data_IF_561971879522
#
_entry.id   IF_561971879522
#
_cell.length_a   1.000
_cell.length_b   1.000
_cell.length_c   1.000
_cell.angle_alpha   90.00
_cell.angle_beta   90.00
_cell.angle_gamma   90.00
#
_symmetry.space_group_name_H-M   'P 1'
#
loop_
_entity.id
_entity.type
_entity.pdbx_description
1 polymer ?
#
# COMPACT_ATOMS: atom_id res chain seq x y z
N UNK A 1 -61.14 53.65 -12.67
CA UNK A 1 -59.74 53.48 -12.49
C UNK A 1 -59.64 52.45 -12.19
N UNK A 2 -59.27 51.83 -12.77
CA UNK A 2 -58.35 50.43 -12.78
C UNK A 2 -57.04 50.06 -12.20
N UNK A 3 -57.24 49.23 -10.56
CA UNK A 3 -55.66 49.62 -10.11
C UNK A 3 -55.08 47.85 -10.43
N UNK A 4 -53.88 48.12 -11.56
CA UNK A 4 -52.95 46.88 -11.99
C UNK A 4 -52.45 46.36 -10.76
N UNK A 5 -52.47 45.74 -10.30
CA UNK A 5 -51.64 44.52 -9.47
C UNK A 5 -50.45 43.88 -10.03
N UNK A 6 -49.37 44.16 -10.68
CA UNK A 6 -48.29 43.67 -10.43
C UNK A 6 -47.66 42.55 -9.83
N UNK A 7 -48.42 41.23 -9.99
CA UNK A 7 -47.49 40.50 -9.32
C UNK A 7 -46.17 39.80 -9.51
N UNK A 8 -44.99 40.41 -9.17
CA UNK A 8 -43.58 39.77 -9.14
C UNK A 8 -43.80 38.21 -9.14
N UNK A 9 -43.25 37.29 -9.76
CA UNK A 9 -43.41 36.13 -9.36
C UNK A 9 -41.17 36.10 -9.54
N UNK A 10 -40.88 36.45 -8.47
CA UNK A 10 -39.22 36.34 -8.65
C UNK A 10 -39.08 34.50 -8.16
N UNK A 11 -38.72 33.95 -9.40
CA UNK A 11 -37.71 32.86 -10.05
C UNK A 11 -36.74 32.74 -8.96
N UNK A 12 -36.77 32.10 -7.74
CA UNK A 12 -35.87 31.73 -7.34
C UNK A 12 -34.86 30.38 -8.12
N UNK A 13 -34.18 30.72 -8.91
CA UNK A 13 -33.18 29.65 -9.67
C UNK A 13 -32.33 29.37 -8.06
N UNK A 14 -32.75 28.22 -7.45
CA UNK A 14 -32.17 27.85 -6.89
C UNK A 14 -30.91 26.85 -7.94
N UNK A 15 -29.74 27.37 -8.09
CA UNK A 15 -28.53 27.21 -8.91
C UNK A 15 -28.17 26.06 -7.78
N UNK A 16 -28.84 24.64 -7.98
CA UNK A 16 -27.67 23.05 -7.40
C UNK A 16 -26.77 23.49 -7.53
N UNK A 17 -26.07 24.03 -6.59
CA UNK A 17 -24.97 23.82 -6.30
C UNK A 17 -24.26 21.96 -6.24
N UNK A 18 -24.08 22.03 -7.36
CA UNK A 18 -23.35 20.36 -7.63
C UNK A 18 -22.13 20.40 -6.55
N UNK A 19 -22.78 19.14 -5.93
CA UNK A 19 -21.70 19.13 -4.56
C UNK A 19 -20.80 18.25 -5.08
N UNK A 20 -19.50 19.28 -5.36
CA UNK A 20 -18.02 18.41 -5.88
C UNK A 20 -17.98 17.21 -5.32
N UNK A 21 -18.24 16.07 -5.92
CA UNK A 21 -17.67 14.86 -5.58
C UNK A 21 -16.28 14.65 -4.86
N UNK A 22 -16.51 14.08 -3.65
CA UNK A 22 -15.72 13.92 -2.84
C UNK A 22 -14.87 12.77 -3.55
N UNK A 23 -13.62 12.24 -4.01
CA UNK A 23 -13.20 11.01 -4.47
C UNK A 23 -12.42 10.34 -3.35
N UNK A 24 -13.34 8.96 -3.60
CA UNK A 24 -12.28 7.91 -2.86
C UNK A 24 -11.22 8.12 -3.39
N UNK A 25 -9.72 7.74 -2.17
CA UNK A 25 -8.32 7.77 -2.30
C UNK A 25 -7.94 6.41 -1.64
N UNK A 26 -7.35 5.84 -2.72
CA UNK A 26 -6.66 4.51 -2.46
C UNK A 26 -5.45 4.70 -2.55
N UNK A 27 -4.63 4.52 -1.73
CA UNK A 27 -2.91 4.32 -1.49
C UNK A 27 -2.66 2.94 -1.89
N UNK A 28 -2.10 2.40 -2.59
CA UNK A 28 -1.71 0.74 -2.76
C UNK A 28 -0.07 1.04 -2.59
N UNK A 29 0.66 0.36 -1.40
CA UNK A 29 1.85 0.67 -0.98
C UNK A 29 2.55 -0.15 -0.75
N UNK A 30 3.73 -0.88 -2.02
CA UNK A 30 4.54 -1.92 -1.61
C UNK A 30 5.54 -1.83 -1.17
N UNK A 31 6.47 -2.83 -0.09
CA UNK A 31 7.64 -2.27 0.60
C UNK A 31 8.59 -3.24 -0.37
N UNK A 32 9.58 -1.72 -0.73
CA UNK A 32 11.18 -2.78 -1.45
C UNK A 32 10.89 -2.92 -2.86
N UNK A 33 9.88 -2.47 -3.32
CA UNK A 33 9.37 -2.70 -5.18
C UNK A 33 10.26 -1.72 -5.86
N UNK A 34 11.00 -2.55 -6.65
CA UNK A 34 11.79 -2.26 -7.79
C UNK A 34 11.19 -1.64 -8.70
N UNK A 35 11.54 -0.74 -9.64
CA UNK A 35 10.83 0.45 -10.39
C UNK A 35 10.85 -0.37 -11.45
N UNK A 36 11.86 -1.21 -11.85
CA UNK A 36 11.50 -1.97 -12.96
C UNK A 36 10.63 -3.94 -12.76
N UNK A 37 10.58 -4.45 -11.38
CA UNK A 37 10.22 -4.91 -11.31
C UNK A 37 8.11 -5.66 -11.41
N UNK A 38 7.92 -4.61 -12.34
CA UNK A 38 6.52 -5.23 -12.41
C UNK A 38 6.98 -5.39 -14.21
N UNK A 39 5.47 -6.34 -14.36
CA UNK A 39 4.97 -6.42 -15.98
C UNK A 39 4.74 -5.18 -16.83
N UNK A 40 4.78 -3.95 -15.97
CA UNK A 40 4.44 -3.19 -16.92
C UNK A 40 5.47 -1.83 -16.60
N UNK A 41 5.91 -1.85 -18.23
CA UNK A 41 7.07 -0.74 -19.03
C UNK A 41 6.96 0.91 -18.42
N UNK A 42 7.54 1.14 -17.78
CA UNK A 42 8.05 2.45 -16.65
C UNK A 42 8.45 3.24 -17.87
N UNK A 43 9.60 3.20 -18.91
CA UNK A 43 9.69 3.89 -20.10
C UNK A 43 10.16 3.00 -21.20
N UNK A 44 9.37 3.89 -22.37
CA UNK A 44 8.90 2.90 -23.87
C UNK A 44 9.92 2.80 -24.43
N UNK A 45 11.09 3.92 -23.85
CA UNK A 45 12.42 3.74 -24.50
C UNK A 45 13.00 3.13 -24.00
N UNK A 46 12.78 1.96 -22.85
CA UNK A 46 14.14 1.30 -21.86
C UNK A 46 12.80 -0.20 -22.06
N UNK A 47 13.59 -1.24 -22.71
CA UNK A 47 12.71 -2.27 -22.65
C UNK A 47 13.49 -3.28 -21.10
N UNK A 48 14.37 -2.50 -20.75
CA UNK A 48 14.61 -3.10 -18.82
C UNK A 48 13.85 -2.65 -17.98
N UNK A 49 12.53 -1.86 -18.79
CA UNK A 49 11.90 -0.93 -17.40
C UNK A 49 10.88 -1.82 -17.06
N UNK A 50 10.50 -3.08 -17.38
CA UNK A 50 9.52 -3.88 -17.13
C UNK A 50 10.67 -5.63 -16.97
N UNK A 51 9.47 -6.31 -15.88
CA UNK A 51 10.24 -7.75 -15.87
C UNK A 51 9.15 -8.43 -16.94
N UNK A 52 9.96 -9.34 -18.07
CA UNK A 52 9.62 -10.35 -18.53
C UNK A 52 9.31 -11.76 -17.74
N UNK A 53 9.08 -11.70 -16.36
CA UNK A 53 9.49 -12.51 -15.89
C UNK A 53 7.78 -12.58 -14.40
N UNK A 54 7.89 -11.48 -13.63
CA UNK A 54 6.77 -11.10 -12.52
C UNK A 54 5.31 -10.90 -13.51
N UNK A 55 4.69 -11.41 -13.02
CA UNK A 55 3.08 -11.26 -13.50
C UNK A 55 2.73 -10.35 -12.55
N UNK A 56 2.28 -9.03 -13.05
CA UNK A 56 1.40 -8.07 -12.40
C UNK A 56 0.14 -7.52 -13.29
N UNK A 57 -0.96 -8.31 -13.95
CA UNK A 57 -1.98 -7.90 -14.60
C UNK A 57 -2.94 -6.97 -14.26
N UNK A 58 -3.44 -7.13 -12.85
CA UNK A 58 -4.20 -6.05 -12.83
C UNK A 58 -3.59 -4.38 -12.92
N UNK A 59 -2.00 -4.42 -12.08
CA UNK A 59 -1.52 -3.43 -11.91
C UNK A 59 -1.21 -2.71 -13.64
N UNK A 60 -0.87 -3.80 -14.51
CA UNK A 60 -0.95 -3.26 -15.79
C UNK A 60 -2.33 -2.85 -16.45
N UNK A 61 -3.02 -3.57 -16.16
CA UNK A 61 -4.97 -3.12 -16.35
C UNK A 61 -5.22 -1.49 -15.89
N UNK A 62 -4.67 -1.26 -14.63
CA UNK A 62 -4.69 -0.13 -14.21
C UNK A 62 -3.97 1.13 -14.38
N UNK A 63 -2.60 0.69 -15.16
CA UNK A 63 -1.85 1.32 -16.01
C UNK A 63 -2.15 2.02 -17.14
N UNK A 64 -2.66 0.92 -17.45
CA UNK A 64 -3.55 1.33 -19.33
C UNK A 64 -4.69 2.84 -18.98
N UNK A 65 -5.36 2.80 -18.05
CA UNK A 65 -6.80 3.53 -17.38
C UNK A 65 -5.69 5.04 -16.68
N UNK A 66 -4.61 4.63 -16.49
CA UNK A 66 -4.19 5.86 -15.18
C UNK A 66 -2.61 6.49 -15.75
N UNK A 67 -2.15 7.32 -14.72
CA UNK A 67 -1.10 7.83 -15.65
C UNK A 67 0.32 6.96 -15.05
N UNK A 68 1.14 6.66 -15.65
CA UNK A 68 2.54 5.72 -14.86
C UNK A 68 3.81 7.29 -14.93
N UNK A 69 3.97 7.22 -14.12
CA UNK A 69 5.55 8.18 -13.44
C UNK A 69 6.89 7.43 -13.59
N UNK A 70 7.51 8.00 -14.73
CA UNK A 70 8.44 7.14 -15.01
C UNK A 70 9.91 7.60 -14.08
N UNK A 71 9.90 8.84 -13.66
CA UNK A 71 10.75 9.68 -13.11
C UNK A 71 10.25 10.38 -11.50
N UNK A 72 9.98 9.37 -11.21
CA UNK A 72 9.25 9.26 -9.34
C UNK A 72 10.18 8.60 -8.57
N UNK A 73 10.71 9.33 -7.62
CA UNK A 73 11.91 8.97 -6.54
C UNK A 73 11.29 8.54 -4.99
N UNK A 74 11.59 7.64 -4.52
CA UNK A 74 10.89 7.25 -3.15
C UNK A 74 11.89 8.46 -2.22
N UNK A 75 11.57 8.99 -0.93
CA UNK A 75 12.11 10.00 -0.55
C UNK A 75 13.06 9.53 0.29
N UNK A 76 13.44 8.57 0.52
CA UNK A 76 14.65 7.86 1.44
C UNK A 76 14.80 6.20 0.78
N UNK A 77 15.97 6.03 1.24
CA UNK A 77 16.78 4.67 0.31
C UNK A 77 15.85 3.34 1.55
N UNK A 78 15.52 4.03 2.68
CA UNK A 78 14.84 3.04 3.38
C UNK A 78 13.47 3.32 3.91
N UNK A 79 12.38 2.24 4.46
CA UNK A 79 11.40 2.32 4.98
C UNK A 79 10.56 3.35 5.65
N UNK A 80 11.32 3.01 7.12
CA UNK A 80 10.68 4.18 7.66
C UNK A 80 10.79 5.48 7.17
N UNK A 81 11.89 6.25 7.23
CA UNK A 81 11.68 7.46 6.95
C UNK A 81 11.01 8.01 5.45
N UNK A 82 11.02 6.95 5.01
CA UNK A 82 9.77 6.90 3.24
C UNK A 82 8.26 6.97 3.53
N UNK A 83 8.58 5.95 4.45
CA UNK A 83 6.84 5.73 5.03
C UNK A 83 6.39 7.47 5.79
N UNK A 84 7.20 7.95 6.99
CA UNK A 84 6.80 8.83 7.61
C UNK A 84 7.35 10.09 6.38
N UNK A 85 7.94 10.52 5.83
CA UNK A 85 8.00 11.56 4.63
C UNK A 85 6.30 11.51 3.90
N UNK A 86 5.68 9.88 3.59
CA UNK A 86 4.78 9.85 2.71
C UNK A 86 3.56 10.44 3.60
N UNK A 87 3.71 10.03 5.03
CA UNK A 87 2.14 10.43 5.93
C UNK A 87 2.54 12.04 6.23
N UNK A 88 3.23 12.27 6.59
CA UNK A 88 3.36 14.00 6.89
C UNK A 88 3.55 15.23 5.97
N UNK A 89 3.87 14.20 4.53
CA UNK A 89 4.24 15.55 3.03
C UNK A 89 5.86 16.24 3.22
N UNK A 90 6.52 15.24 4.36
CA UNK A 90 7.97 16.15 4.91
C UNK A 90 9.30 15.64 3.93
N UNK A 91 10.20 15.60 3.42
CA UNK A 91 11.14 15.33 3.52
C UNK A 91 11.95 14.45 4.43
N UNK A 92 12.52 13.14 4.78
CA UNK A 92 13.97 12.80 5.90
C UNK A 92 14.19 13.85 6.39
N UNK A 93 14.98 14.71 6.01
CA UNK A 93 15.73 16.10 6.33
C UNK A 93 15.22 16.66 7.29
N UNK A 94 13.90 17.37 6.50
CA UNK A 94 13.11 17.70 7.40
C UNK A 94 12.37 17.33 8.70
N UNK A 95 11.86 16.27 8.56
CA UNK A 95 11.42 15.31 9.70
C UNK A 95 12.36 15.09 10.40
N UNK A 96 13.46 15.05 10.33
CA UNK A 96 14.91 14.72 11.43
C UNK A 96 15.32 13.67 11.40
N UNK A 97 14.23 12.55 10.70
CA UNK A 97 14.55 11.06 10.57
C UNK A 97 15.10 10.52 9.42
N UNK A 98 16.68 10.32 9.02
CA UNK A 98 16.79 10.04 8.15
C UNK A 98 17.22 8.28 8.06
N UNK A 99 17.70 7.51 8.80
CA UNK A 99 17.26 6.03 8.77
C UNK A 99 16.66 5.57 9.65
N UNK A 100 16.52 3.77 9.27
CA UNK A 100 15.25 2.82 10.37
C UNK A 100 15.72 3.25 11.26
N UNK A 101 16.63 2.69 11.95
CA UNK A 101 17.42 3.19 13.29
C UNK A 101 17.92 4.52 13.16
N UNK A 102 17.41 5.42 13.76
CA UNK A 102 18.20 7.01 13.55
C UNK A 102 17.98 7.20 15.10
N UNK A 103 19.34 6.91 15.82
CA UNK A 103 19.37 7.05 17.05
C UNK A 103 19.30 8.60 17.37
N UNK A 104 19.68 9.76 16.35
CA UNK A 104 19.52 11.23 17.18
C UNK A 104 17.84 11.40 17.17
N UNK A 105 17.44 10.62 16.08
CA UNK A 105 15.56 10.88 16.05
C UNK A 105 15.06 10.19 17.63
N UNK A 106 15.80 9.13 17.78
CA UNK A 106 14.93 8.80 18.94
C UNK A 106 15.45 8.94 20.45
N UNK A 107 16.65 10.00 20.29
CA UNK A 107 17.37 10.67 21.81
C UNK A 107 16.25 12.06 21.63
N UNK A 108 15.81 12.66 20.33
CA UNK A 108 15.00 13.44 20.42
C UNK A 108 14.07 13.29 20.78
N UNK A 109 13.43 12.36 21.26
CA UNK A 109 12.18 12.04 21.28
C UNK A 109 10.98 12.29 20.49
N UNK A 110 11.02 12.68 19.19
CA UNK A 110 10.34 12.95 17.85
C UNK A 110 8.90 12.42 18.04
N UNK A 111 8.04 13.38 18.65
CA UNK A 111 6.90 12.78 18.31
C UNK A 111 6.06 13.35 17.13
N UNK A 112 5.06 12.40 16.40
CA UNK A 112 4.59 12.38 15.30
C UNK A 112 3.34 12.72 15.43
N UNK A 113 2.36 13.06 16.70
CA UNK A 113 1.37 13.64 16.88
C UNK A 113 0.82 14.46 17.09
N UNK A 114 2.11 15.55 16.59
CA UNK A 114 1.93 17.06 16.94
C UNK A 114 2.67 17.34 14.95
N UNK A 115 2.52 16.36 13.81
CA UNK A 115 3.04 16.62 12.80
C UNK A 115 1.21 16.13 11.98
N UNK A 116 0.72 17.46 11.34
CA UNK A 116 0.16 17.09 9.99
C UNK A 116 0.01 15.92 9.53
N UNK A 117 -0.49 14.84 9.37
CA UNK A 117 -0.67 13.43 9.04
C UNK A 117 -1.61 13.75 7.62
N UNK A 118 -1.33 12.88 6.66
CA UNK A 118 -2.41 12.55 5.29
C UNK A 118 -3.87 12.50 5.98
N UNK A 119 -3.91 11.69 6.84
CA UNK A 119 -5.24 11.53 7.39
C UNK A 119 -5.98 12.70 7.95
N UNK A 120 -5.19 13.56 8.71
CA UNK A 120 -5.35 15.39 9.16
C UNK A 120 -6.39 15.89 8.11
N UNK A 121 -5.12 16.06 6.69
CA UNK A 121 -5.02 16.85 5.63
C UNK A 121 -6.51 16.32 4.56
N UNK A 122 -7.06 15.49 4.98
CA UNK A 122 -8.45 14.72 3.85
C UNK A 122 -9.67 15.28 4.83
N UNK A 123 -9.40 14.82 6.29
CA UNK A 123 -9.90 15.29 7.13
C UNK A 123 -10.49 17.06 7.37
N UNK A 124 -9.53 17.90 7.23
CA UNK A 124 -9.31 19.48 7.22
C UNK A 124 -10.41 20.04 6.36
N UNK A 125 -10.05 19.07 4.83
CA UNK A 125 -10.54 19.34 3.88
C UNK A 125 -12.33 19.37 3.44
N UNK A 126 -12.70 18.38 4.21
CA UNK A 126 -13.95 17.51 4.55
C UNK A 126 -13.73 16.50 5.77
N UNK A 127 -14.78 16.59 6.69
CA UNK A 127 -14.84 16.25 7.88
C UNK A 127 -15.43 14.93 7.42
N UNK A 128 -16.36 14.47 6.32
CA UNK A 128 -17.01 13.18 5.63
C UNK A 128 -16.16 11.86 5.66
N UNK A 129 -14.83 12.58 5.44
CA UNK A 129 -13.95 11.60 5.37
C UNK A 129 -13.85 10.06 6.31
N UNK A 130 -13.58 9.35 5.96
CA UNK A 130 -13.42 8.19 7.09
C UNK A 130 -11.82 8.19 6.67
N UNK A 131 -10.83 7.61 7.41
CA UNK A 131 -9.41 7.50 7.07
C UNK A 131 -8.89 5.52 7.65
N UNK A 132 -8.14 5.18 6.63
CA UNK A 132 -8.21 3.84 6.77
C UNK A 132 -6.28 3.43 6.38
N UNK A 133 -6.18 2.55 7.49
CA UNK A 133 -4.23 2.03 7.02
C UNK A 133 -4.65 1.07 7.80
N UNK A 134 -4.00 0.08 6.88
CA UNK A 134 -3.82 -1.44 7.07
C UNK A 134 -2.30 -1.65 6.93
N UNK A 135 -1.96 -2.36 7.49
CA UNK A 135 -0.41 -3.69 7.11
C UNK A 135 0.59 -2.71 7.73
N UNK A 136 1.48 -2.52 7.12
CA UNK A 136 2.93 -1.65 7.63
C UNK A 136 2.87 -0.42 8.25
N UNK A 137 2.89 0.26 9.20
CA UNK A 137 3.05 1.35 9.66
C UNK A 137 4.95 2.28 9.15
N UNK A 138 5.03 3.15 10.22
CA UNK A 138 6.36 3.79 9.66
C UNK A 138 7.45 3.84 11.04
N UNK A 139 7.34 2.47 11.96
CA UNK A 139 7.86 2.39 12.57
C UNK A 139 7.21 1.80 14.09
N UNK A 140 7.52 2.03 14.96
CA UNK A 140 6.58 1.54 15.92
C UNK A 140 5.41 2.20 16.89
N UNK A 141 5.23 3.14 15.73
CA UNK A 141 3.95 4.35 15.84
C UNK A 141 3.01 3.23 15.57
N UNK A 142 1.86 3.70 16.10
CA UNK A 142 0.68 3.26 15.94
C UNK A 142 -0.46 4.15 14.87
N UNK A 143 -1.02 3.85 13.60
CA UNK A 143 -1.74 4.64 13.06
C UNK A 143 -2.95 5.96 13.48
N UNK A 144 -3.40 5.40 14.15
CA UNK A 144 -4.25 5.77 15.26
C UNK A 144 -3.88 7.18 15.87
N UNK A 145 -2.94 7.30 16.48
CA UNK A 145 -2.43 8.24 17.11
C UNK A 145 -2.28 9.26 16.03
N UNK A 146 -2.07 9.22 14.83
CA UNK A 146 -1.41 10.12 13.87
C UNK A 146 -2.85 10.39 12.92
N UNK A 147 -4.26 10.43 13.31
CA UNK A 147 -5.33 10.58 12.65
C UNK A 147 -5.90 9.45 12.16
N UNK A 148 -6.13 7.83 11.78
CA UNK A 148 -6.56 7.32 11.08
C UNK A 148 -7.51 6.67 12.05
N UNK A 149 -8.76 6.61 11.58
CA UNK A 149 -10.01 6.14 12.35
C UNK A 149 -10.09 5.04 12.47
N UNK A 150 -9.75 4.34 11.30
CA UNK A 150 -9.87 2.55 11.17
C UNK A 150 -8.26 1.91 10.72
N UNK A 151 -7.66 0.72 11.79
CA UNK A 151 -6.35 0.27 11.26
C UNK A 151 -6.64 -1.06 11.70
N UNK A 152 -5.76 -2.05 10.78
CA UNK A 152 -5.57 -3.39 11.30
C UNK A 152 -5.11 -3.28 13.02
N UNK A 153 -5.52 -4.44 13.76
CA UNK A 153 -4.41 -4.54 14.64
C UNK A 153 -3.15 -4.96 15.78
N UNK A 154 -2.55 -4.20 14.31
CA UNK A 154 -0.85 -4.71 14.42
C UNK A 154 -0.62 -4.06 16.13
N UNK A 155 0.22 -4.47 16.63
CA UNK A 155 1.45 -4.63 17.53
C UNK A 155 2.38 -2.86 16.72
N UNK A 156 2.51 -2.12 17.89
CA UNK A 156 3.54 -1.34 17.20
C UNK A 156 4.18 -1.51 17.46
N UNK A 157 5.25 -2.79 18.06
CA UNK A 157 6.50 -3.22 17.67
C UNK A 157 6.23 -4.76 16.75
N UNK A 158 5.10 -4.55 15.96
CA UNK A 158 5.09 -5.58 14.84
C UNK A 158 6.60 -5.91 14.09
N UNK A 159 7.51 -6.84 13.96
CA UNK A 159 8.74 -6.44 13.53
C UNK A 159 8.48 -6.39 11.88
N UNK A 160 7.80 -5.10 11.88
CA UNK A 160 7.58 -4.41 10.13
C UNK A 160 7.73 -5.66 8.87
N UNK A 161 7.20 -6.71 9.33
CA UNK A 161 6.41 -7.60 8.73
C UNK A 161 7.35 -8.83 8.45
N UNK A 162 8.24 -8.33 9.05
CA UNK A 162 9.15 -9.95 8.82
C UNK A 162 8.73 -11.18 9.02
N UNK A 163 7.53 -11.47 8.75
CA UNK A 163 6.56 -12.94 8.66
C UNK A 163 7.02 -13.75 7.45
N UNK A 164 7.91 -14.11 8.01
CA UNK A 164 7.97 -15.81 7.18
C UNK A 164 7.25 -16.79 7.35
N UNK A 165 6.70 -18.05 6.68
CA UNK A 165 5.95 -18.38 6.72
C UNK A 165 5.91 -19.39 8.39
N UNK A 166 7.28 -19.36 9.21
CA UNK A 166 7.19 -20.34 10.45
C UNK A 166 7.17 -18.98 11.67
N UNK A 167 6.57 -17.64 10.94
CA UNK A 167 6.49 -16.27 12.06
C UNK A 167 5.78 -16.31 12.69
N UNK A 168 5.99 -16.15 14.11
CA UNK A 168 4.59 -16.09 15.27
C UNK A 168 4.53 -14.43 15.20
N UNK A 169 3.92 -13.87 15.27
CA UNK A 169 2.79 -12.27 15.75
C UNK A 169 3.30 -12.29 17.09
N UNK A 170 4.24 -11.21 17.54
CA UNK A 170 5.15 -10.98 18.71
C UNK A 170 4.02 -10.90 19.19
N UNK A 171 2.97 -10.08 19.24
CA UNK A 171 1.91 -10.50 20.61
C UNK A 171 1.08 -11.72 21.18
N UNK A 172 0.76 -12.56 19.87
CA UNK A 172 0.16 -13.40 20.45
C UNK A 172 1.06 -14.77 20.14
N UNK A 173 2.26 -14.61 19.82
CA UNK A 173 3.15 -15.85 19.19
C UNK A 173 2.19 -16.72 18.39
N UNK A 174 1.11 -16.27 17.30
CA UNK A 174 0.81 -16.82 16.62
C UNK A 174 1.33 -17.00 15.45
N UNK A 175 1.80 -18.42 14.73
CA UNK A 175 2.28 -18.54 13.42
C UNK A 175 1.16 -17.93 12.41
N UNK A 176 1.27 -17.45 11.22
CA UNK A 176 0.80 -17.39 10.58
C UNK A 176 0.12 -18.22 9.39
N UNK A 177 -0.61 -18.64 9.02
CA UNK A 177 -1.24 -19.73 8.75
C UNK A 177 -0.89 -19.49 7.09
N UNK A 178 -0.21 -21.11 6.51
CA UNK A 178 0.46 -20.90 5.03
C UNK A 178 0.18 -19.97 4.26
N UNK A 179 -1.81 -20.08 4.06
CA UNK A 179 -2.28 -19.41 2.98
C UNK A 179 -2.25 -17.90 3.17
N UNK A 180 -1.53 -17.39 4.02
CA UNK A 180 -1.58 -15.57 4.97
C UNK A 180 -0.03 -15.64 5.01
N UNK A 181 1.12 -15.48 4.27
CA UNK A 181 2.27 -15.61 3.84
C UNK A 181 2.49 -13.68 4.03
N UNK A 182 3.40 -13.19 5.11
CA UNK A 182 3.31 -11.59 4.70
C UNK A 182 2.25 -10.75 5.24
N UNK A 183 1.03 -11.72 5.62
CA UNK A 183 -0.10 -11.40 6.02
C UNK A 183 -0.91 -10.59 5.13
N UNK A 184 -0.49 -11.12 3.79
CA UNK A 184 -1.40 -10.18 2.00
C UNK A 184 -2.84 -10.90 2.16
N UNK A 185 -3.27 -11.93 2.55
CA UNK A 185 -4.72 -12.58 2.49
C UNK A 185 -5.22 -11.11 3.61
N UNK A 186 -5.14 -11.09 4.77
CA UNK A 186 -5.40 -10.58 6.10
C UNK A 186 -5.66 -9.21 5.59
N UNK A 187 -4.51 -8.44 4.75
CA UNK A 187 -4.59 -7.50 4.01
C UNK A 187 -5.31 -6.74 3.26
N UNK A 188 -5.45 -8.08 2.06
CA UNK A 188 -6.49 -7.82 1.21
C UNK A 188 -7.84 -7.84 1.31
N UNK A 189 -8.13 -8.88 2.54
CA UNK A 189 -9.68 -8.80 3.02
C UNK A 189 -9.87 -7.71 3.85
N UNK A 190 -9.27 -7.21 4.71
CA UNK A 190 -9.62 -5.64 5.42
C UNK A 190 -9.73 -4.03 4.42
N UNK A 191 -9.19 -4.42 3.80
CA UNK A 191 -8.96 -3.34 2.33
C UNK A 191 -10.34 -3.47 1.73
N UNK A 192 -11.03 -4.65 1.13
CA UNK A 192 -11.57 -4.91 0.23
C UNK A 192 -13.25 -4.78 1.61
N UNK A 193 -12.89 -5.33 2.71
CA UNK A 193 -14.61 -4.94 3.85
C UNK A 193 -14.48 -4.07 3.70
N UNK A 194 -13.74 -2.64 4.14
CA UNK A 194 -13.52 -1.36 4.11
C UNK A 194 -14.32 -0.52 2.74
N UNK A 195 -14.01 -0.73 1.55
CA UNK A 195 -14.55 -0.40 0.62
C UNK A 195 -15.94 -0.83 0.35
N UNK A 196 -16.10 -1.68 0.64
CA UNK A 196 -17.90 -2.62 0.61
C UNK A 196 -18.49 -1.91 1.77
N UNK A 197 -17.58 -1.67 2.59
CA UNK A 197 -18.41 -0.79 4.30
C UNK A 197 -18.71 0.79 3.64
N UNK A 198 -18.11 1.28 3.09
CA UNK A 198 -17.56 3.25 2.82
C UNK A 198 -17.91 3.61 1.24
N UNK A 199 -17.73 2.41 0.05
CA UNK A 199 -17.80 3.25 -0.94
C UNK A 199 -19.24 3.36 -1.43
N UNK A 200 -19.42 4.29 -2.13
CA UNK A 200 -20.81 5.28 -2.64
C UNK A 200 -21.94 5.38 -0.93
N UNK A 201 -21.26 5.23 0.05
CA UNK A 201 -22.10 6.24 1.29
C UNK A 201 -21.29 7.40 1.73
N UNK A 202 -19.98 8.00 1.83
CA UNK A 202 -18.50 8.28 2.23
C UNK A 202 -17.64 8.78 1.49
N UNK A 203 -16.61 9.42 1.16
CA UNK A 203 -15.98 9.57 1.01
C UNK A 203 -14.54 9.13 1.57
N UNK A 204 -13.64 8.38 1.49
CA UNK A 204 -12.59 7.87 2.42
C UNK A 204 -10.95 7.71 1.67
N UNK A 205 -10.36 8.14 2.59
CA UNK A 205 -8.82 7.99 2.15
C UNK A 205 -8.33 6.31 2.71
N UNK A 206 -7.94 5.44 2.41
CA UNK A 206 -7.40 4.18 2.86
C UNK A 206 -6.12 3.95 2.12
N UNK A 207 -5.00 3.71 2.65
CA UNK A 207 -3.93 3.28 2.78
C UNK A 207 -3.56 1.52 2.58
N UNK A 208 -3.68 0.67 1.71
CA UNK A 208 -3.36 -0.49 1.89
C UNK A 208 -1.04 -0.66 1.71
N UNK A 209 -0.71 -0.92 3.14
CA UNK A 209 0.63 -0.50 2.98
C UNK A 209 1.09 -2.24 3.45
N UNK A 210 1.57 -2.36 2.05
CA UNK A 210 2.18 -4.15 2.43
C UNK A 210 3.46 -4.27 3.31
N UNK A 211 3.63 -5.62 3.69
CA UNK A 211 5.30 -6.06 4.15
C UNK A 211 5.80 -6.47 2.87
N UNK A 212 5.23 -7.49 2.27
CA UNK A 212 5.76 -7.40 0.71
C UNK A 212 6.35 -6.33 -0.05
N UNK A 213 7.32 -6.38 -0.87
CA UNK A 213 7.84 -7.70 -1.13
C UNK A 213 9.07 -7.70 0.19
N UNK A 214 9.29 -6.91 0.87
CA UNK A 214 10.54 -7.23 1.67
C UNK A 214 10.95 -8.41 2.29
N UNK A 215 12.29 -8.28 2.30
CA UNK A 215 13.05 -9.54 3.34
C UNK A 215 12.46 -10.05 4.62
N UNK A 216 12.98 -11.23 5.37
CA UNK A 216 13.05 -12.29 4.71
C UNK A 216 11.66 -12.83 3.69
N UNK A 217 12.00 -13.34 2.87
CA UNK A 217 10.58 -13.33 1.76
C UNK A 217 10.27 -14.93 2.06
N UNK A 218 8.22 -14.43 1.91
CA UNK A 218 7.64 -15.80 2.43
C UNK A 218 6.30 -15.55 1.54
N UNK A 219 6.01 -16.66 0.46
CA UNK A 219 5.00 -16.30 -0.34
C UNK A 219 4.29 -17.88 0.00
N UNK A 220 2.98 -17.85 -1.19
CA UNK A 220 1.86 -18.85 -1.12
C UNK A 220 2.59 -20.05 -1.73
N UNK A 221 2.58 -21.22 -1.34
CA UNK A 221 3.30 -22.15 -2.05
C UNK A 221 2.96 -22.53 -3.52
N UNK A 222 1.40 -22.67 -3.63
CA UNK A 222 0.49 -22.80 -5.24
C UNK A 222 1.50 -21.68 -6.21
N UNK A 223 1.90 -20.19 -5.36
CA UNK A 223 2.66 -19.55 -6.42
C UNK A 223 3.79 -19.69 -6.60
N UNK A 224 4.84 -20.12 -5.80
CA UNK A 224 6.26 -20.64 -5.86
C UNK A 224 5.91 -21.66 -6.98
N UNK A 225 5.38 -22.57 -6.87
CA UNK A 225 5.40 -23.67 -7.58
C UNK A 225 4.83 -23.05 -9.44
N UNK A 226 4.00 -22.11 -9.66
CA UNK A 226 3.49 -21.28 -10.44
C UNK A 226 5.03 -20.66 -11.40
N UNK A 227 5.46 -20.16 -10.46
CA UNK A 227 6.81 -19.43 -10.99
C UNK A 227 7.46 -20.35 -11.58
N UNK A 228 8.26 -21.45 -10.82
CA UNK A 228 9.23 -22.55 -11.15
C UNK A 228 8.80 -23.29 -12.27
N UNK A 229 7.18 -23.30 -12.91
CA UNK A 229 7.48 -23.98 -14.15
C UNK A 229 7.33 -22.66 -15.79
N UNK A 230 7.71 -21.73 -14.89
CA UNK A 230 7.74 -20.77 -16.37
C UNK A 230 8.61 -20.75 -16.95
N UNK A 231 9.25 -20.36 -17.88
CA UNK A 231 10.21 -20.10 -18.84
C UNK A 231 11.40 -18.54 -18.25
N UNK A 232 12.22 -19.27 -17.92
CA UNK A 232 13.10 -18.11 -16.64
C UNK A 232 13.29 -16.84 -17.49
N UNK A 233 12.92 -16.60 -18.42
CA UNK A 233 13.19 -14.96 -19.32
C UNK A 233 14.63 -14.79 -19.17
N UNK A 234 14.57 -13.43 -19.83
CA UNK A 234 16.38 -12.87 -19.61
C UNK A 234 16.37 -12.20 -18.60
N UNK A 235 15.65 -11.74 -17.29
CA UNK A 235 15.36 -11.30 -16.25
C UNK A 235 16.24 -12.25 -15.08
N UNK A 236 16.22 -13.80 -14.90
CA UNK A 236 16.73 -14.85 -14.03
C UNK A 236 17.53 -15.26 -14.87
N UNK A 237 18.82 -15.60 -14.20
CA UNK A 237 19.85 -16.03 -14.14
C UNK A 237 19.84 -17.69 -13.26
N UNK A 238 20.90 -18.14 -13.51
CA UNK A 238 20.93 -19.89 -13.11
C UNK A 238 21.25 -19.74 -11.57
N UNK A 239 21.81 -18.56 -10.84
CA UNK A 239 21.98 -18.04 -9.59
C UNK A 239 20.34 -17.70 -9.01
N UNK A 240 19.67 -17.07 -9.80
CA UNK A 240 18.50 -16.99 -9.24
C UNK A 240 17.29 -18.02 -8.86
N UNK A 241 17.79 -19.36 -9.27
CA UNK A 241 17.23 -20.49 -8.59
C UNK A 241 18.23 -21.47 -7.84
N UNK A 242 19.44 -21.01 -7.67
CA UNK A 242 19.71 -21.85 -6.37
C UNK A 242 19.07 -21.55 -5.14
N UNK A 243 18.94 -22.97 -4.32
CA UNK A 243 18.30 -22.56 -2.75
C UNK A 243 19.00 -21.91 -1.77
N UNK A 244 18.96 -20.42 -1.47
CA UNK A 244 19.59 -19.59 -0.75
C UNK A 244 19.60 -19.72 0.37
N UNK A 245 20.65 -20.47 1.50
CA UNK A 245 20.90 -20.94 2.83
C UNK A 245 20.65 -19.74 3.97
N UNK A 246 20.30 -18.81 3.74
CA UNK A 246 20.14 -17.54 4.71
C UNK A 246 19.47 -17.54 5.79
N UNK A 247 18.59 -19.01 6.07
CA UNK A 247 17.20 -19.32 7.51
C UNK A 247 18.48 -20.30 8.46
N UNK A 248 18.18 -19.68 9.72
CA UNK A 248 18.64 -20.50 10.78
C UNK A 248 18.55 -21.78 10.85
N UNK A 249 18.58 -23.23 10.25
CA UNK A 249 18.17 -24.63 10.28
C UNK A 249 17.40 -25.00 9.42
N UNK A 250 18.47 -25.84 8.54
CA UNK A 250 17.62 -26.24 7.51
C UNK A 250 16.68 -26.13 6.99
N UNK A 251 15.64 -25.40 6.20
CA UNK A 251 14.87 -25.13 5.60
C UNK A 251 15.61 -25.02 4.06
N UNK A 252 15.51 -26.06 3.30
CA UNK A 252 15.21 -25.29 2.11
C UNK A 252 14.83 -24.55 1.83
N UNK A 253 14.91 -23.37 1.34
CA UNK A 253 14.20 -22.30 0.83
C UNK A 253 14.26 -22.29 -0.85
N UNK A 254 13.08 -22.23 -1.39
CA UNK A 254 13.25 -22.16 -3.07
C UNK A 254 13.88 -20.69 -3.21
N UNK A 255 14.16 -20.70 -4.22
CA UNK A 255 15.12 -19.43 -4.31
C UNK A 255 14.13 -18.01 -4.59
N UNK A 256 15.25 -17.13 -3.65
CA UNK A 256 14.56 -16.10 -3.36
C UNK A 256 13.70 -15.21 -3.92
N UNK A 257 14.22 -15.57 -5.70
CA UNK A 257 13.85 -15.08 -6.67
C UNK A 257 12.04 -15.17 -7.27
N UNK A 258 11.83 -16.86 -6.64
CA UNK A 258 10.93 -17.52 -6.90
C UNK A 258 9.92 -16.43 -5.93
N UNK A 259 10.47 -16.53 -4.74
CA UNK A 259 9.89 -16.04 -3.50
C UNK A 259 9.04 -14.49 -4.26
N UNK A 260 10.16 -13.87 -4.32
CA UNK A 260 9.44 -12.48 -4.63
C UNK A 260 8.37 -12.01 -6.14
N UNK A 261 9.10 -13.08 -6.63
CA UNK A 261 7.63 -13.24 -7.91
C UNK A 261 6.17 -13.29 -7.37
N UNK A 262 6.40 -14.28 -6.48
CA UNK A 262 4.75 -14.90 -5.61
C UNK A 262 4.53 -13.88 -5.17
N UNK A 263 4.99 -13.61 -4.44
CA UNK A 263 4.77 -12.21 -3.05
C UNK A 263 3.91 -10.95 -4.01
N UNK A 264 5.37 -11.01 -4.86
CA UNK A 264 4.47 -9.57 -6.14
C UNK A 264 2.84 -9.80 -6.63
N UNK A 265 3.27 -11.21 -7.44
CA UNK A 265 1.62 -11.58 -7.88
C UNK A 265 0.59 -11.28 -6.92
N UNK A 266 0.98 -11.87 -5.58
CA UNK A 266 -0.42 -11.92 -4.61
C UNK A 266 -0.89 -10.23 -4.16
N UNK A 267 0.40 -9.40 -4.02
CA UNK A 267 -0.15 -8.39 -3.85
C UNK A 267 -0.92 -7.67 -5.03
N UNK A 268 -0.44 -7.63 -6.38
CA UNK A 268 -1.24 -7.72 -7.78
C UNK A 268 -2.65 -8.52 -7.52
N UNK A 269 -3.02 -9.46 -7.01
CA UNK A 269 -4.06 -10.08 -6.79
C UNK A 269 -4.86 -9.27 -5.52
N UNK A 270 -4.35 -8.52 -4.81
CA UNK A 270 -5.15 -7.42 -3.75
C UNK A 270 -5.36 -6.20 -4.38
N UNK A 271 -4.48 -5.75 -5.09
CA UNK A 271 -4.75 -4.48 -5.98
C UNK A 271 -6.45 -5.20 -7.36
N UNK A 272 -5.95 -5.79 -7.77
CA UNK A 272 -7.25 -6.23 -8.23
C UNK A 272 -8.47 -6.60 -7.62
N UNK A 273 -8.39 -7.19 -6.43
CA UNK A 273 -9.42 -7.08 -5.09
C UNK A 273 -10.62 -6.12 -5.29
N UNK A 274 -9.38 -4.94 -4.88
CA UNK A 274 -9.80 -3.46 -4.47
C UNK A 274 -10.54 -2.74 -5.71
N UNK A 275 -10.14 -2.57 -6.50
CA UNK A 275 -10.09 -2.43 -8.00
C UNK A 275 -11.68 -2.95 -8.43
N UNK A 276 -12.14 -4.28 -8.12
CA UNK A 276 -13.15 -5.02 -8.13
C UNK A 276 -14.28 -4.48 -7.05
N UNK A 277 -13.87 -4.22 -6.08
CA UNK A 277 -14.86 -4.05 -5.20
C UNK A 277 -15.18 -2.40 -5.49
N UNK A 278 -14.09 -1.88 -5.63
CA UNK A 278 -14.90 0.00 -6.32
C UNK A 278 -15.77 0.73 -7.25
N UNK A 279 -15.59 -1.06 -8.20
CA UNK A 279 -16.32 -1.19 -9.42
C UNK A 279 -17.82 -1.49 -9.00
N UNK A 280 -18.27 -2.08 -7.84
CA UNK A 280 -19.77 -2.44 -7.30
C UNK A 280 -20.55 -1.47 -6.90
N UNK A 281 -19.73 -0.53 -6.58
CA UNK A 281 -20.33 0.77 -5.74
C UNK A 281 -20.44 1.66 -6.57
#
# INVERSE_FOLDING_TARGET
MKHWFLIFAGLFWAAALSAVERPNIVIFYVDDLGWADTSVRMMESDPNSASDFHQTPHLAALAKRGMKFSNAYAPAPTCTPSRKSIQFGKTPGRLGYTFVHDVLALQRKLEWKDETSLADVVKAADPNYITAHFGKGMGNERMETIGYDVTDELEPHGDNGNFHGDYISIKNRTKLPPDNPKRMASLRKSSVDFVNAHSGKRPFLMMMSHYAVHVPHAARADLIEKYRKLPRGKYLTDSDYLPVDEMPKGKVISSWRLQYAAMLEECDEGLGAIVAALKKT
#
